data_IF_332639111398
#
_entry.id   IF_332639111398
#
_cell.length_a   1.000
_cell.length_b   1.000
_cell.length_c   1.000
_cell.angle_alpha   90.00
_cell.angle_beta   90.00
_cell.angle_gamma   90.00
#
_symmetry.space_group_name_H-M   'P 1'
#
loop_
_entity.id
_entity.type
_entity.pdbx_description
1 polymer ?
#
# COMPACT_ATOMS: atom_id res chain seq x y z
N UNK A 1 5.35 11.47 -2.21
CA UNK A 1 4.36 11.13 -2.68
C UNK A 1 3.85 12.12 -3.92
N UNK A 2 4.13 13.24 -4.14
CA UNK A 2 3.89 14.12 -5.60
C UNK A 2 4.80 13.24 -6.74
N UNK A 3 5.87 12.36 -6.80
CA UNK A 3 6.53 12.27 -7.67
C UNK A 3 5.13 11.15 -8.46
N UNK A 4 5.14 10.26 -7.40
CA UNK A 4 4.32 8.93 -7.42
C UNK A 4 3.14 9.59 -8.03
N UNK A 5 2.07 10.60 -7.66
CA UNK A 5 1.00 11.13 -7.70
C UNK A 5 1.05 11.32 -9.52
N UNK A 6 2.09 12.02 -10.10
CA UNK A 6 2.17 12.72 -11.32
C UNK A 6 2.57 11.52 -12.31
N UNK A 7 3.13 10.35 -12.17
CA UNK A 7 3.33 9.19 -12.38
C UNK A 7 2.27 8.18 -13.16
N UNK A 8 1.36 8.62 -12.12
CA UNK A 8 -0.47 8.03 -12.06
C UNK A 8 -1.13 8.53 -13.08
N UNK A 9 -2.19 7.62 -14.09
CA UNK A 9 -2.88 8.65 -14.94
C UNK A 9 -4.10 8.74 -13.98
N UNK A 10 -5.64 9.38 -14.85
CA UNK A 10 -6.59 9.66 -14.25
C UNK A 10 -7.32 8.26 -14.51
N UNK A 11 -8.67 7.45 -13.35
CA UNK A 11 -8.95 6.20 -13.48
C UNK A 11 -7.54 5.11 -13.20
N UNK A 12 -6.30 5.00 -13.52
CA UNK A 12 -5.40 3.98 -12.94
C UNK A 12 -5.85 3.59 -11.48
N UNK A 13 -5.58 2.67 -11.52
CA UNK A 13 -5.97 1.83 -10.47
C UNK A 13 -4.42 1.98 -9.39
N UNK A 14 -4.28 2.13 -7.97
CA UNK A 14 -3.18 2.06 -7.18
C UNK A 14 -3.58 0.98 -6.06
N UNK A 15 -2.81 1.05 -5.60
CA UNK A 15 -2.57 0.07 -4.25
C UNK A 15 -1.57 1.15 -3.18
N UNK A 16 -2.30 0.94 -2.20
CA UNK A 16 -1.64 1.69 -1.13
C UNK A 16 -1.27 0.19 -0.02
N UNK A 17 -0.19 0.04 0.07
CA UNK A 17 0.13 -1.65 0.67
C UNK A 17 1.23 -1.16 1.91
N UNK A 18 0.28 -1.74 2.87
CA UNK A 18 0.70 -1.04 4.17
C UNK A 18 0.53 0.33 4.65
N UNK A 19 -0.99 0.66 4.35
CA UNK A 19 -1.10 2.47 4.21
C UNK A 19 -1.39 2.92 5.45
N UNK A 20 -1.72 2.40 6.85
CA UNK A 20 -1.29 2.44 7.48
C UNK A 20 -3.08 3.77 8.35
N UNK A 21 -2.61 5.23 8.48
CA UNK A 21 -3.70 5.83 9.05
C UNK A 21 -4.23 6.61 6.83
N UNK A 22 -3.31 5.82 6.16
CA UNK A 22 -4.30 6.20 4.67
C UNK A 22 -3.50 7.91 4.18
N UNK A 23 -3.04 8.57 4.59
CA UNK A 23 -2.36 9.94 4.52
C UNK A 23 -1.88 9.99 3.41
N UNK A 24 -1.18 9.22 2.61
CA UNK A 24 -1.05 9.50 0.87
C UNK A 24 -2.43 9.40 0.22
N UNK A 25 -3.65 9.18 0.33
CA UNK A 25 -4.83 8.95 -0.37
C UNK A 25 -5.02 10.50 -0.62
N UNK A 26 -4.75 11.50 -0.21
CA UNK A 26 -4.82 12.84 -0.96
C UNK A 26 -4.02 13.50 -1.72
N UNK A 27 -3.09 12.81 -2.59
CA UNK A 27 -2.02 12.71 -3.62
C UNK A 27 -2.69 11.78 -4.61
N UNK A 28 -3.76 11.15 -4.48
CA UNK A 28 -4.32 9.97 -5.68
C UNK A 28 -5.99 10.42 -6.06
N UNK A 29 -6.41 11.72 -5.58
CA UNK A 29 -7.67 12.03 -5.88
C UNK A 29 -8.36 11.71 -7.48
N UNK A 30 -7.50 11.95 -8.14
CA UNK A 30 -7.79 11.68 -9.78
C UNK A 30 -7.14 9.96 -10.27
N UNK A 31 -7.22 9.24 -8.82
CA UNK A 31 -6.62 7.85 -9.79
C UNK A 31 -7.61 6.51 -8.63
N UNK A 32 -8.07 5.03 -9.21
CA UNK A 32 -8.66 4.48 -7.94
C UNK A 32 -7.84 3.94 -7.00
N UNK A 33 -7.73 4.37 -5.93
CA UNK A 33 -7.16 4.60 -4.88
C UNK A 33 -7.60 3.32 -3.84
N UNK A 34 -7.10 2.03 -3.55
CA UNK A 34 -7.22 1.02 -2.99
C UNK A 34 -5.94 1.28 -1.78
N UNK A 35 -6.40 0.52 -0.28
CA UNK A 35 -5.76 0.96 0.89
C UNK A 35 -5.97 -1.11 1.49
N UNK A 36 -4.36 -1.71 1.71
CA UNK A 36 -4.46 -2.44 2.50
C UNK A 36 -3.17 -1.84 3.60
N UNK A 37 -3.66 -3.06 4.72
CA UNK A 37 -2.97 -3.45 5.59
C UNK A 37 -3.16 -4.70 6.55
N UNK A 38 -1.39 -5.10 7.23
CA UNK A 38 -2.24 -6.11 8.45
C UNK A 38 -2.89 -5.99 9.12
N UNK A 39 -3.31 -6.81 10.01
CA UNK A 39 -4.67 -7.34 11.18
C UNK A 39 -4.19 -6.99 12.15
N UNK A 40 -2.99 -6.91 12.77
CA UNK A 40 -2.24 -6.95 14.10
C UNK A 40 -1.80 -5.07 14.09
N UNK A 41 -1.52 -4.65 13.00
CA UNK A 41 -0.91 -3.24 12.65
C UNK A 41 -2.25 -2.53 12.77
N UNK A 42 -3.03 -2.90 12.57
CA UNK A 42 -4.71 -2.20 13.01
C UNK A 42 -4.83 -2.27 13.99
N UNK A 43 -5.07 -3.14 14.56
CA UNK A 43 -5.01 -3.64 16.22
C UNK A 43 -4.28 -2.68 16.81
N UNK A 44 -3.25 -2.78 16.58
CA UNK A 44 -2.25 -2.10 17.58
C UNK A 44 -2.57 -0.25 17.07
N UNK A 45 -2.80 0.39 16.22
CA UNK A 45 -2.96 1.46 15.62
C UNK A 45 -4.29 1.82 16.07
N UNK A 46 -5.05 0.97 15.88
CA UNK A 46 -6.19 1.69 16.43
C UNK A 46 -6.57 2.00 18.04
N UNK A 47 -5.91 0.69 18.54
CA UNK A 47 -5.78 1.09 20.52
C UNK A 47 -5.05 2.42 20.70
N UNK A 48 -3.99 2.81 19.55
CA UNK A 48 -3.37 4.29 20.09
C UNK A 48 -4.54 5.41 19.52
N UNK A 49 -5.18 5.68 18.74
CA UNK A 49 -5.81 5.97 17.85
C UNK A 49 -7.36 6.03 18.53
N UNK A 50 -8.06 5.10 19.62
CA UNK A 50 -9.20 5.08 19.94
C UNK A 50 -9.41 6.50 21.17
N UNK A 51 -8.35 7.17 21.58
CA UNK A 51 -8.67 8.19 22.05
C UNK A 51 -9.23 9.62 20.94
N UNK A 52 -9.45 9.28 19.97
CA UNK A 52 -9.68 10.49 18.86
C UNK A 52 -10.04 9.37 17.80
N UNK A 53 -11.47 9.36 17.81
CA UNK A 53 -12.22 9.71 15.90
C UNK A 53 -11.75 8.71 15.21
N UNK A 54 -12.99 8.25 14.40
CA UNK A 54 -13.40 7.46 13.29
C UNK A 54 -12.05 6.33 12.66
N UNK A 55 -13.39 4.94 12.67
CA UNK A 55 -12.44 4.11 12.25
C UNK A 55 -12.05 3.77 10.80
N UNK A 56 -10.86 4.02 10.36
CA UNK A 56 -10.16 4.02 8.80
C UNK A 56 -10.79 3.08 8.38
N UNK A 57 -11.83 3.05 6.97
CA UNK A 57 -12.13 2.00 6.28
C UNK A 57 -10.94 1.80 5.48
N UNK A 58 -10.22 0.63 5.58
CA UNK A 58 -8.99 -0.16 4.82
C UNK A 58 -10.50 -0.67 3.39
N UNK A 59 -9.69 -1.01 2.60
CA UNK A 59 -10.81 -1.80 1.25
C UNK A 59 -10.49 -3.11 1.01
N UNK A 60 -9.21 -3.27 2.01
CA UNK A 60 -8.93 -4.94 2.37
C UNK A 60 -7.92 -5.10 3.14
N UNK A 61 -7.99 -5.97 3.74
CA UNK A 61 -6.90 -6.42 4.98
C UNK A 61 -6.16 -7.93 4.44
N UNK A 62 -4.89 -8.29 4.34
CA UNK A 62 -4.02 -9.05 4.06
C UNK A 62 -2.73 -8.88 4.60
N UNK A 63 -2.08 -9.76 4.80
CA UNK A 63 -0.46 -10.09 4.15
C UNK A 63 -0.06 -9.62 2.96
N UNK A 64 1.20 -8.84 2.74
CA UNK A 64 1.52 -8.28 2.10
C UNK A 64 2.32 -9.43 1.13
N UNK A 65 2.86 -10.88 1.52
CA UNK A 65 3.52 -11.45 1.02
C UNK A 65 2.28 -12.47 0.43
N UNK A 66 1.02 -12.49 0.30
CA UNK A 66 -0.28 -13.09 0.18
C UNK A 66 -1.30 -12.05 -0.37
N UNK A 67 -1.18 -11.64 -1.09
CA UNK A 67 -2.45 -10.50 -1.36
C UNK A 67 -3.52 -11.06 -2.21
N UNK A 68 -4.72 -10.89 -1.74
CA UNK A 68 -5.71 -11.58 -2.44
C UNK A 68 -6.62 -10.99 -3.57
N UNK A 69 -5.54 -10.63 -4.23
CA UNK A 69 -5.75 -10.01 -5.66
C UNK A 69 -5.64 -10.52 -7.07
N UNK A 70 -6.16 -10.52 -7.93
CA UNK A 70 -5.59 -11.31 -9.87
C UNK A 70 -4.19 -10.62 -10.00
N UNK A 71 -3.59 -10.94 -10.43
CA UNK A 71 -2.63 -10.73 -11.19
C UNK A 71 -2.27 -9.61 -11.87
N UNK A 72 -1.49 -8.67 -11.97
CA UNK A 72 -1.92 -7.88 -13.18
C UNK A 72 -3.22 -6.58 -13.07
N UNK A 73 -3.14 -6.71 -11.85
CA UNK A 73 -4.61 -6.03 -11.34
C UNK A 73 -4.49 -4.45 -10.67
N UNK A 74 -3.25 -4.18 -11.00
CA UNK A 74 -2.82 -3.02 -10.29
C UNK A 74 -1.86 -2.13 -11.62
N UNK A 75 -2.10 -0.52 -12.16
CA UNK A 75 -1.16 -0.29 -12.51
C UNK A 75 -0.23 0.29 -12.09
N UNK A 76 -0.02 0.74 -10.44
CA UNK A 76 0.93 1.53 -9.59
C UNK A 76 0.66 0.76 -8.17
N UNK A 77 1.94 0.36 -7.31
CA UNK A 77 1.55 0.27 -5.47
C UNK A 77 2.65 1.51 -5.54
N UNK A 78 2.40 1.76 -4.13
CA UNK A 78 2.80 2.33 -2.69
C UNK A 78 3.41 1.63 -1.92
N UNK A 79 4.66 1.49 -1.44
CA UNK A 79 5.16 0.82 -0.27
C UNK A 79 6.16 1.59 0.22
N UNK A 80 6.14 2.27 1.67
CA UNK A 80 6.39 3.45 2.12
C UNK A 80 6.56 3.05 3.72
N UNK A 81 8.02 2.76 3.70
CA UNK A 81 8.90 2.36 5.56
C UNK A 81 7.68 1.09 6.03
N UNK A 82 7.62 0.19 5.14
CA UNK A 82 6.83 -0.59 5.38
C UNK A 82 7.35 -2.32 5.00
N UNK A 83 8.60 -2.48 4.52
CA UNK A 83 9.27 -3.76 3.70
C UNK A 83 10.50 -4.21 4.51
N UNK A 84 10.92 -2.78 5.10
CA UNK A 84 11.22 -3.87 6.58
C UNK A 84 11.02 -4.45 7.69
N UNK A 85 9.84 -3.85 8.19
CA UNK A 85 8.72 -4.27 8.88
C UNK A 85 8.59 -6.18 8.53
N UNK A 86 8.25 -6.41 7.30
CA UNK A 86 7.61 -7.78 6.68
C UNK A 86 9.01 -8.73 6.77
N UNK A 87 7.91 -9.45 7.29
CA UNK A 87 9.03 -11.23 7.81
C UNK A 87 9.76 -11.69 6.82
N UNK A 88 9.01 -11.55 5.34
CA UNK A 88 9.42 -12.33 4.24
C UNK A 88 9.71 -10.70 3.07
N UNK A 89 10.53 -9.65 3.02
CA UNK A 89 10.62 -8.37 2.08
C UNK A 89 10.47 -9.38 0.45
N UNK A 90 11.55 -10.45 -0.22
CA UNK A 90 11.35 -10.92 -0.96
C UNK A 90 9.95 -11.24 -1.65
N UNK A 91 9.09 -12.29 -0.77
CA UNK A 91 7.77 -12.79 -1.11
C UNK A 91 6.90 -11.58 -1.65
N UNK A 92 7.14 -10.40 -0.61
CA UNK A 92 6.32 -8.97 -0.72
C UNK A 92 6.80 -8.17 -2.04
N UNK A 93 7.29 -8.30 -2.34
CA UNK A 93 7.96 -7.82 -4.07
C UNK A 93 7.50 -8.74 -4.53
N UNK A 94 7.87 -10.27 -4.99
CA UNK A 94 7.01 -10.73 -5.66
C UNK A 94 5.82 -10.76 -5.87
N UNK A 95 4.73 -10.72 -4.68
CA UNK A 95 3.18 -10.15 -4.71
C UNK A 95 3.14 -9.23 -5.36
N UNK A 96 3.99 -7.97 -5.10
CA UNK A 96 3.71 -6.70 -5.64
C UNK A 96 4.10 -7.05 -7.11
N UNK A 97 5.45 -7.61 -7.69
CA UNK A 97 5.68 -7.78 -9.00
C UNK A 97 3.97 -8.58 -9.77
N UNK A 98 3.63 -9.65 -9.02
CA UNK A 98 2.88 -10.52 -9.36
C UNK A 98 1.01 -9.75 -9.51
N UNK A 99 1.02 -8.91 -8.88
CA UNK A 99 -0.53 -8.19 -8.84
C UNK A 99 -0.45 -6.98 -9.78
N UNK A 100 1.09 -6.70 -9.87
CA UNK A 100 1.26 -4.96 -11.31
C UNK A 100 1.26 -5.63 -12.54
N UNK A 101 -0.10 -4.75 -13.33
CA UNK A 101 0.35 -4.99 -14.96
C UNK A 101 1.63 -5.11 -15.69
N UNK A 102 2.17 -5.61 -16.60
CA UNK A 102 3.00 -5.44 -17.29
C UNK A 102 3.08 -3.80 -17.50
N UNK A 103 4.51 -3.38 -17.29
CA UNK A 103 5.11 -2.06 -17.41
C UNK A 103 4.62 -1.04 -15.97
N UNK A 104 3.62 -1.59 -14.87
CA UNK A 104 3.67 -1.05 -13.69
C UNK A 104 3.95 -0.58 -13.15
N UNK A 105 4.15 0.22 -12.16
CA UNK A 105 5.39 0.68 -11.36
C UNK A 105 4.79 0.82 -10.01
N UNK A 106 5.87 0.48 -9.13
CA UNK A 106 6.31 0.30 -8.02
C UNK A 106 7.06 1.48 -7.22
N UNK A 107 6.39 1.84 -6.26
CA UNK A 107 7.04 3.33 -5.71
C UNK A 107 7.35 2.85 -4.18
N UNK A 108 8.71 2.35 -4.05
CA UNK A 108 9.03 2.11 -2.14
C UNK A 108 10.12 2.77 -1.92
N UNK A 109 9.95 3.14 -0.55
CA UNK A 109 11.15 3.62 0.00
C UNK A 109 10.88 2.75 1.38
N UNK A 110 12.55 2.74 1.82
CA UNK A 110 12.54 1.49 2.67
C UNK A 110 14.15 2.64 3.35
N UNK A 111 14.38 2.52 4.71
CA UNK A 111 15.48 3.25 5.22
C UNK A 111 17.06 2.61 4.64
N UNK A 112 17.88 3.18 4.55
CA UNK A 112 18.97 2.95 4.20
C UNK A 112 19.83 2.72 5.03
N UNK A 113 20.51 1.82 5.21
CA UNK A 113 20.95 1.46 6.51
C UNK A 113 22.97 1.13 5.63
N UNK A 114 23.73 2.05 5.79
CA UNK A 114 25.49 1.63 5.21
C UNK A 114 26.26 2.02 6.38
#
# INVERSE_FOLDING_TARGET
MEFASKQVKPSEKILDAGAGDRRYKKYFFHARYEATDFKDVLDNFFTDIFNHSSKIKYDFICSLDKISKPNGSYDAIINTQVLEHVEYPQKVINEFYRILKPGGKLFLTTPHTV
#
